data_IF_598984489246
#
_entry.id   IF_598984489246
#
_cell.length_a   1.000
_cell.length_b   1.000
_cell.length_c   1.000
_cell.angle_alpha   90.00
_cell.angle_beta   90.00
_cell.angle_gamma   90.00
#
_symmetry.space_group_name_H-M   'P 1'
#
loop_
_entity.id
_entity.type
_entity.pdbx_description
1 polymer ?
#
# COMPACT_ATOMS: atom_id res chain seq x y z
N UNK A 1 12.61 34.88 -6.39
CA UNK A 1 14.33 33.89 -6.24
C UNK A 1 14.06 32.95 -5.52
N UNK A 2 13.96 31.47 -5.94
CA UNK A 2 13.96 30.02 -5.32
C UNK A 2 15.25 30.21 -4.74
N UNK A 3 15.56 29.87 -3.22
CA UNK A 3 16.48 29.38 -2.91
C UNK A 3 16.49 27.92 -2.36
N UNK A 4 17.48 27.30 -3.77
CA UNK A 4 18.22 25.53 -3.66
C UNK A 4 19.24 25.91 -2.36
N UNK A 5 18.91 24.79 -1.45
CA UNK A 5 20.24 24.02 -0.88
C UNK A 5 20.12 22.65 -0.41
N UNK A 6 20.67 21.91 -1.27
CA UNK A 6 20.83 20.43 -1.85
C UNK A 6 21.73 19.69 0.03
N UNK A 7 21.33 19.00 0.12
CA UNK A 7 21.92 17.54 0.66
C UNK A 7 22.84 17.87 1.82
N UNK A 8 22.94 16.86 2.69
CA UNK A 8 23.51 15.59 3.31
C UNK A 8 24.48 15.83 4.27
N UNK A 9 24.44 15.87 5.43
CA UNK A 9 25.44 14.81 6.48
C UNK A 9 25.46 14.86 7.45
N UNK A 10 25.19 13.24 8.12
CA UNK A 10 25.47 12.93 9.51
C UNK A 10 25.13 11.55 9.83
N UNK A 11 26.21 10.94 9.56
CA UNK A 11 26.71 10.08 10.44
C UNK A 11 25.91 9.19 11.35
N UNK A 12 25.43 7.73 11.36
CA UNK A 12 25.15 6.98 11.75
C UNK A 12 25.43 6.61 13.38
N UNK A 13 24.72 5.88 14.26
CA UNK A 13 24.06 4.86 14.32
C UNK A 13 22.62 4.76 15.65
N UNK A 14 22.33 3.56 16.00
CA UNK A 14 21.21 2.93 15.03
C UNK A 14 19.82 3.04 15.77
N UNK A 15 18.75 3.08 15.20
CA UNK A 15 17.14 2.80 15.63
C UNK A 15 16.33 4.35 15.90
N UNK A 16 16.34 4.89 15.30
CA UNK A 16 15.61 6.21 15.12
C UNK A 16 14.26 5.28 14.92
N UNK A 17 12.97 5.24 15.83
CA UNK A 17 11.54 5.56 15.27
C UNK A 17 11.37 6.86 15.10
N UNK A 18 11.58 6.97 13.61
CA UNK A 18 11.41 8.68 12.95
C UNK A 18 9.66 8.87 13.03
N UNK A 19 9.03 9.29 13.65
CA UNK A 19 7.68 9.31 12.98
C UNK A 19 7.13 10.28 12.24
N UNK A 20 8.21 11.11 11.52
CA UNK A 20 8.08 12.25 10.44
C UNK A 20 7.28 11.41 9.43
N UNK A 21 7.53 10.12 8.99
CA UNK A 21 7.05 9.23 7.96
C UNK A 21 5.46 8.71 7.59
N UNK A 22 4.92 9.28 8.89
CA UNK A 22 3.64 8.98 9.21
C UNK A 22 2.57 9.55 8.41
N UNK A 23 2.79 10.97 8.74
CA UNK A 23 1.74 12.16 7.62
C UNK A 23 1.50 11.98 6.52
N UNK A 24 2.58 11.48 5.93
CA UNK A 24 2.70 11.46 3.98
C UNK A 24 1.90 10.84 3.92
N UNK A 25 2.09 9.19 4.61
CA UNK A 25 1.39 7.90 3.98
C UNK A 25 0.03 7.89 4.39
N UNK A 26 -0.57 8.31 5.46
CA UNK A 26 -2.22 8.86 5.58
C UNK A 26 -2.92 9.43 5.25
N UNK A 27 -2.38 10.76 4.51
CA UNK A 27 -3.09 11.61 3.36
C UNK A 27 -3.16 10.32 2.27
N UNK A 28 -2.27 9.73 2.07
CA UNK A 28 -2.33 8.97 0.66
C UNK A 28 -3.34 7.63 0.90
N UNK A 29 -3.43 7.02 2.12
CA UNK A 29 -4.38 5.83 2.64
C UNK A 29 -5.53 6.61 2.54
N UNK A 30 -5.73 7.55 2.82
CA UNK A 30 -7.50 8.21 2.52
C UNK A 30 -7.95 8.08 1.62
N UNK A 31 -6.99 8.93 0.24
CA UNK A 31 -7.24 9.21 -0.98
C UNK A 31 -7.84 7.30 -1.71
N UNK A 32 -6.89 7.17 -0.89
CA UNK A 32 -6.78 5.30 -1.80
C UNK A 32 -8.13 4.33 -1.18
N UNK A 33 -8.46 4.84 0.50
CA UNK A 33 -9.54 4.24 0.50
C UNK A 33 -11.12 4.30 -0.32
N UNK A 34 -11.49 5.75 -0.70
CA UNK A 34 -11.84 6.14 -1.55
C UNK A 34 -12.00 4.81 -2.70
N UNK A 35 -11.11 4.21 -3.15
CA UNK A 35 -11.15 3.18 -4.33
C UNK A 35 -11.50 1.52 -3.47
N UNK A 36 -11.07 1.60 -2.84
CA UNK A 36 -11.72 -0.10 -1.65
C UNK A 36 -12.96 -0.03 -1.25
N UNK A 37 -13.30 -1.00 -1.43
CA UNK A 37 -14.77 -1.37 -0.33
C UNK A 37 -14.49 -1.00 1.34
N UNK A 38 -15.52 -1.08 2.29
CA UNK A 38 -15.43 -0.91 3.26
C UNK A 38 -15.13 -2.14 3.82
N UNK A 39 -13.90 -2.33 4.89
CA UNK A 39 -13.71 -3.49 5.68
C UNK A 39 -12.00 -3.66 5.71
N UNK A 40 -11.55 -2.66 4.56
CA UNK A 40 -9.69 -2.61 4.72
C UNK A 40 -9.00 -1.99 5.81
N UNK A 41 -8.72 -2.23 7.11
CA UNK A 41 -8.34 -1.96 7.94
C UNK A 41 -6.89 -0.64 6.92
N UNK A 42 -7.13 0.79 8.28
CA UNK A 42 -5.68 1.15 7.88
C UNK A 42 -4.30 0.49 7.86
N UNK A 43 -3.84 -0.43 8.47
CA UNK A 43 -2.83 -0.90 8.23
C UNK A 43 -2.45 -1.76 6.90
N UNK A 44 -3.52 -2.46 6.50
CA UNK A 44 -3.77 -2.85 5.24
C UNK A 44 -3.87 -2.00 4.19
N UNK A 45 -4.52 -0.53 4.29
CA UNK A 45 -4.18 0.57 2.99
C UNK A 45 -3.02 1.15 2.83
N UNK A 46 -2.53 1.14 4.88
CA UNK A 46 -0.52 1.79 4.59
C UNK A 46 -0.16 0.48 4.11
N UNK A 47 0.00 -0.55 3.94
CA UNK A 47 0.88 -1.55 3.37
C UNK A 47 0.28 -1.13 1.43
N UNK A 48 -0.64 -1.12 1.05
CA UNK A 48 -1.19 -0.79 -0.21
C UNK A 48 -0.40 0.20 -0.49
N UNK A 49 -0.33 1.84 -0.01
CA UNK A 49 0.25 2.62 -0.43
C UNK A 49 1.93 2.38 -0.66
N UNK A 50 2.56 1.64 0.29
CA UNK A 50 3.74 1.21 0.84
C UNK A 50 3.86 0.46 -0.73
N UNK A 51 3.21 -0.36 -1.00
CA UNK A 51 3.33 -1.07 -2.43
C UNK A 51 3.06 -0.22 -3.80
N UNK A 52 2.63 0.80 -3.68
CA UNK A 52 2.39 1.61 -4.70
C UNK A 52 1.40 1.01 -5.42
N UNK A 53 0.06 0.37 -4.50
CA UNK A 53 -1.50 -0.16 -5.06
C UNK A 53 -2.04 0.78 -5.02
N UNK A 54 -2.44 1.93 -5.41
CA UNK A 54 -3.52 2.90 -4.71
C UNK A 54 -4.78 2.53 -5.43
N UNK A 55 -4.93 0.99 -6.43
CA UNK A 55 -6.24 1.11 -6.82
C UNK A 55 -6.65 -0.71 -6.85
N UNK A 56 -7.77 -0.81 -7.66
CA UNK A 56 -8.34 -2.19 -7.65
C UNK A 56 -7.55 -2.79 -8.84
N UNK A 57 -7.50 -1.90 -10.01
CA UNK A 57 -6.23 -1.97 -11.45
C UNK A 57 -4.88 -2.72 -10.71
N UNK A 58 -4.18 -1.66 -10.03
CA UNK A 58 -3.22 -2.27 -9.98
C UNK A 58 -3.15 -3.85 -9.20
N UNK A 59 -4.15 -4.21 -8.35
CA UNK A 59 -4.16 -5.97 -8.05
C UNK A 59 -4.19 -6.72 -8.68
N UNK A 60 -4.38 -6.10 -9.91
CA UNK A 60 -4.06 -7.50 -11.01
C UNK A 60 -3.19 -7.64 -11.51
N UNK A 61 -2.22 -6.21 -11.32
CA UNK A 61 -0.65 -6.58 -11.54
C UNK A 61 -0.03 -7.49 -10.69
N UNK A 62 -0.63 -8.13 -9.78
CA UNK A 62 0.16 -8.70 -8.77
C UNK A 62 -0.67 -9.75 -8.23
N UNK A 63 0.11 -10.57 -7.80
CA UNK A 63 -0.21 -12.05 -7.66
C UNK A 63 -0.98 -12.19 -5.78
N UNK A 64 -1.97 -13.22 -5.69
CA UNK A 64 -2.33 -13.07 -4.27
C UNK A 64 -1.64 -13.51 -3.07
N UNK A 65 -0.25 -13.63 -3.88
CA UNK A 65 0.46 -14.65 -2.92
C UNK A 65 1.64 -13.08 -2.36
N UNK A 66 2.13 -12.52 -3.33
CA UNK A 66 2.40 -11.13 -3.19
C UNK A 66 1.51 -10.02 -2.50
N UNK A 67 0.12 -9.92 -2.26
CA UNK A 67 -1.21 -9.35 -1.59
C UNK A 67 -0.93 -10.08 -0.50
N UNK A 68 -0.82 -11.68 0.04
CA UNK A 68 -0.81 -11.75 1.08
C UNK A 68 0.30 -11.84 1.78
N UNK A 69 1.75 -11.36 1.15
CA UNK A 69 2.79 -10.92 1.54
C UNK A 69 3.68 -9.51 2.10
N UNK A 70 2.01 -8.55 1.65
CA UNK A 70 2.39 -7.63 2.13
C UNK A 70 1.36 -7.35 3.74
N UNK A 71 2.98 -6.76 4.18
CA UNK A 71 3.03 -6.74 6.48
C UNK A 71 1.68 -5.46 6.19
N UNK A 72 0.37 -6.32 7.00
CA UNK A 72 -0.80 -5.73 7.29
C UNK A 72 -2.30 -5.93 6.67
N UNK A 73 -1.73 -6.63 5.52
CA UNK A 73 -2.79 -7.79 4.93
C UNK A 73 -3.80 -8.85 5.88
N UNK A 74 -4.71 -8.57 6.56
CA UNK A 74 -5.43 -9.74 7.29
C UNK A 74 -6.20 -10.11 6.32
N UNK A 75 -6.30 -11.69 6.51
CA UNK A 75 -7.06 -12.83 5.52
C UNK A 75 -8.62 -11.91 5.40
N UNK A 76 -9.10 -10.77 6.21
CA UNK A 76 -10.48 -10.91 5.91
C UNK A 76 -10.20 -9.42 4.45
N UNK A 77 -9.50 -8.79 4.44
CA UNK A 77 -8.83 -7.75 3.72
C UNK A 77 -8.50 -8.44 2.25
N UNK A 78 -7.51 -9.29 2.31
CA UNK A 78 -7.70 -10.19 0.83
C UNK A 78 -8.65 -11.04 0.32
N UNK A 79 -9.53 -10.94 1.33
CA UNK A 79 -11.33 -12.23 0.97
C UNK A 79 -11.95 -11.19 -0.11
N UNK A 80 -12.31 -9.78 0.67
CA UNK A 80 -12.98 -8.77 0.05
C UNK A 80 -12.22 -8.37 -1.02
N UNK A 81 -11.09 -8.32 -1.30
CA UNK A 81 -10.20 -7.46 -2.43
C UNK A 81 -10.76 -8.67 -3.54
N UNK A 82 -10.25 -9.84 -3.30
CA UNK A 82 -10.53 -10.85 -4.23
C UNK A 82 -11.90 -10.81 -4.53
N UNK A 83 -13.16 -10.62 -3.64
CA UNK A 83 -14.70 -10.93 -4.04
C UNK A 83 -14.68 -9.89 -5.07
N UNK A 84 -14.11 -8.27 -4.72
CA UNK A 84 -14.45 -7.54 -5.46
C UNK A 84 -13.93 -7.16 -6.99
N UNK A 85 -12.68 -7.79 -6.93
CA UNK A 85 -12.07 -8.37 -8.44
C UNK A 85 -12.86 -9.63 -9.00
N UNK A 86 -13.51 -10.41 -8.13
CA UNK A 86 -14.15 -11.48 -9.45
C UNK A 86 -15.45 -10.69 -9.50
N UNK A 87 -16.12 -9.84 -9.04
CA UNK A 87 -17.43 -9.31 -9.03
C UNK A 87 -16.83 -8.18 -10.16
N UNK A 88 -15.65 -8.00 -10.50
CA UNK A 88 -15.58 -6.86 -11.93
C UNK A 88 -15.26 -8.04 -12.68
N UNK A 89 -14.96 -9.17 -12.60
CA UNK A 89 -14.47 -10.65 -14.10
C UNK A 89 -13.21 -10.10 -14.10
N UNK A 90 -12.61 -9.42 -13.05
CA UNK A 90 -10.92 -9.49 -12.93
C UNK A 90 -10.46 -10.63 -11.86
N UNK A 91 -9.06 -10.77 -11.95
CA UNK A 91 -8.57 -11.57 -11.44
C UNK A 91 -7.05 -11.60 -10.86
N UNK A 92 -6.06 -12.02 -9.73
CA UNK A 92 -4.62 -11.70 -9.86
C UNK A 92 -4.37 -11.76 -10.87
N UNK A 93 -3.33 -11.46 -10.84
CA UNK A 93 -1.94 -12.04 -11.49
C UNK A 93 -1.27 -13.40 -11.39
N UNK A 94 -1.35 -14.20 -11.94
CA UNK A 94 -1.21 -15.91 -11.88
C UNK A 94 0.61 -15.83 -11.40
N UNK A 95 1.29 -16.05 -10.51
CA UNK A 95 3.04 -16.63 -10.12
C UNK A 95 3.37 -17.27 -11.21
N UNK A 96 3.12 -17.54 -11.91
CA UNK A 96 3.86 -18.61 -12.92
C UNK A 96 4.54 -17.58 -14.70
N UNK A 97 4.52 -16.66 -14.73
CA UNK A 97 4.96 -16.12 -15.75
C UNK A 97 6.13 -15.43 -15.61
#
# INVERSE_FOLDING_TARGET
MSGDKKITNGDQCPHPHAPNQRLASDAQTDSIKANFPKGIARPALRALVAAKLPSMDQLTTITEHELSQLHGMGPKAVNILRASLEAAGLGFRDPTE
#
